data_IF_601639171509
#
_entry.id   IF_601639171509
#
_cell.length_a   1.000
_cell.length_b   1.000
_cell.length_c   1.000
_cell.angle_alpha   90.00
_cell.angle_beta   90.00
_cell.angle_gamma   90.00
#
_symmetry.space_group_name_H-M   'P 1'
#
loop_
_entity.id
_entity.type
_entity.pdbx_description
1 polymer ?
#
# COMPACT_ATOMS: atom_id res chain seq x y z
N UNK A 1 -5.67 10.50 14.37
CA UNK A 1 -5.47 11.20 13.64
C UNK A 1 -5.70 10.19 12.15
N UNK A 2 -6.12 9.91 10.96
CA UNK A 2 -5.94 9.61 9.88
C UNK A 2 -3.69 10.34 9.33
N UNK A 3 -3.55 8.86 9.76
CA UNK A 3 -2.16 9.30 9.01
C UNK A 3 -1.36 9.45 8.13
N UNK A 4 -2.20 8.60 6.44
CA UNK A 4 -1.94 8.90 5.27
C UNK A 4 -2.52 9.85 4.13
N UNK A 5 -2.25 11.02 3.25
CA UNK A 5 -2.66 11.83 2.53
C UNK A 5 -3.12 10.97 1.71
N UNK A 6 -3.64 9.38 1.33
CA UNK A 6 -4.80 8.80 0.56
C UNK A 6 -5.55 8.19 0.90
N UNK A 7 -6.20 9.19 1.78
CA UNK A 7 -7.61 8.52 2.82
C UNK A 7 -8.01 7.72 1.87
N UNK A 8 -8.99 7.91 0.51
CA UNK A 8 -9.47 6.90 -0.28
C UNK A 8 -9.09 5.58 -0.39
N UNK A 9 -7.82 5.37 -0.80
CA UNK A 9 -7.29 4.36 -1.36
C UNK A 9 -7.26 3.33 -0.08
N UNK A 10 -6.69 4.06 1.79
CA UNK A 10 -6.71 3.01 3.10
C UNK A 10 -8.23 3.09 3.31
N UNK A 11 -9.27 3.70 2.56
CA UNK A 11 -10.74 3.46 2.97
C UNK A 11 -11.03 2.17 2.14
N UNK A 12 -10.87 1.91 1.07
CA UNK A 12 -10.85 0.97 0.15
C UNK A 12 -10.43 -0.16 0.53
N UNK A 13 -8.53 -0.13 0.55
CA UNK A 13 -8.12 -0.73 1.44
C UNK A 13 -8.92 -1.55 2.36
N UNK A 14 -9.21 -1.08 3.72
CA UNK A 14 -10.14 -1.34 4.78
C UNK A 14 -11.69 -1.78 4.46
N UNK A 15 -12.30 -1.09 3.17
CA UNK A 15 -13.24 -2.16 3.34
C UNK A 15 -13.10 -3.27 2.25
N UNK A 16 -12.26 -3.38 1.80
CA UNK A 16 -12.12 -4.84 1.12
C UNK A 16 -11.41 -5.99 2.01
N UNK A 17 -10.55 -5.61 3.23
CA UNK A 17 -10.53 -6.08 3.89
C UNK A 17 -11.64 -6.84 5.04
N UNK A 18 -12.30 -5.55 5.38
CA UNK A 18 -13.72 -6.16 5.83
C UNK A 18 -14.97 -7.12 5.34
N UNK A 19 -14.53 -7.04 3.57
CA UNK A 19 -15.53 -7.65 3.21
C UNK A 19 -15.20 -9.55 2.85
N UNK A 20 -14.34 -9.51 3.33
CA UNK A 20 -13.64 -11.28 3.78
C UNK A 20 -14.86 -11.86 4.49
N UNK A 21 -14.88 -12.99 4.46
CA UNK A 21 -16.07 -13.79 5.24
C UNK A 21 -15.83 -14.00 6.39
N UNK A 22 -14.05 -13.95 6.42
CA UNK A 22 -13.37 -14.66 8.10
C UNK A 22 -13.94 -13.10 9.18
N UNK A 23 -14.38 -12.01 8.34
CA UNK A 23 -13.98 -10.46 9.34
C UNK A 23 -16.34 -10.13 9.44
N UNK A 24 -16.47 -10.82 8.52
CA UNK A 24 -17.88 -10.65 9.24
C UNK A 24 -19.16 -11.53 9.76
N UNK A 25 -19.60 -11.18 10.58
CA UNK A 25 -19.44 -10.28 11.65
C UNK A 25 -19.76 -10.76 13.40
N UNK A 26 -18.95 -10.07 14.25
CA UNK A 26 -18.70 -10.38 15.71
C UNK A 26 -17.44 -11.09 15.98
N UNK A 27 -16.60 -10.01 15.96
CA UNK A 27 -15.51 -10.21 16.68
C UNK A 27 -16.06 -9.31 18.00
N UNK A 28 -16.48 -10.03 19.08
CA UNK A 28 -16.47 -9.74 20.02
C UNK A 28 -15.21 -9.80 20.81
N UNK A 29 -14.51 -9.23 20.88
CA UNK A 29 -13.15 -8.78 21.80
C UNK A 29 -13.85 -8.63 23.01
N UNK A 30 -12.84 -9.69 24.26
CA UNK A 30 -12.99 -8.77 25.81
C UNK A 30 -12.67 -7.71 25.64
N UNK A 31 -12.80 -7.50 27.09
CA UNK A 31 -11.84 -6.42 27.25
C UNK A 31 -10.68 -5.82 26.98
N UNK A 32 -9.95 -4.46 26.72
CA UNK A 32 -8.81 -4.27 26.29
C UNK A 32 -7.63 -4.66 27.10
N UNK A 33 -8.07 -4.65 28.28
CA UNK A 33 -6.82 -5.52 29.41
C UNK A 33 -6.78 -7.02 29.27
N UNK A 34 -7.66 -7.80 29.08
CA UNK A 34 -7.86 -9.03 28.95
C UNK A 34 -7.58 -9.58 27.69
N UNK A 35 -8.02 -8.59 26.33
CA UNK A 35 -8.11 -9.38 25.16
C UNK A 35 -7.24 -8.17 24.49
N UNK A 36 -5.90 -7.70 24.48
CA UNK A 36 -5.41 -6.54 23.39
C UNK A 36 -4.90 -7.37 22.27
N UNK A 37 -5.11 -8.11 21.54
CA UNK A 37 -4.84 -8.66 20.63
C UNK A 37 -5.99 -8.33 19.52
N UNK A 38 -7.02 -8.96 19.93
CA UNK A 38 -8.24 -8.97 19.51
C UNK A 38 -8.93 -7.33 19.36
N UNK A 39 -8.20 -6.19 20.61
CA UNK A 39 -8.82 -5.51 20.15
C UNK A 39 -7.92 -4.59 19.44
N UNK A 40 -6.33 -4.76 19.33
CA UNK A 40 -5.69 -4.05 18.15
C UNK A 40 -6.43 -4.32 16.90
N UNK A 41 -6.68 -6.00 16.44
CA UNK A 41 -6.93 -5.92 15.21
C UNK A 41 -8.47 -5.13 15.28
N UNK A 42 -9.25 -5.24 15.70
CA UNK A 42 -10.89 -4.74 15.91
C UNK A 42 -10.66 -2.66 15.50
N UNK A 43 -9.52 -2.31 16.30
CA UNK A 43 -8.99 -1.18 16.59
C UNK A 43 -8.28 -1.39 14.85
N UNK A 44 -7.63 -1.62 14.34
CA UNK A 44 -6.87 -1.49 13.14
C UNK A 44 -8.10 -1.74 11.74
N UNK A 45 -8.62 -2.31 11.78
CA UNK A 45 -9.44 -3.09 10.44
C UNK A 45 -11.27 -1.99 10.71
N UNK A 46 -11.79 -2.15 12.15
CA UNK A 46 -13.20 -1.30 12.02
C UNK A 46 -13.15 0.09 12.44
N UNK A 47 -12.45 0.38 13.67
CA UNK A 47 -12.42 1.80 14.02
C UNK A 47 -11.23 2.73 13.81
N UNK A 48 -10.48 2.14 12.52
CA UNK A 48 -9.25 2.82 11.90
C UNK A 48 -9.48 4.04 11.51
N UNK A 49 -8.59 5.18 12.10
CA UNK A 49 -8.80 7.12 12.02
C UNK A 49 -9.35 7.76 11.05
N UNK A 50 -9.24 6.62 9.81
CA UNK A 50 -9.05 6.63 8.15
C UNK A 50 -10.36 6.86 7.89
N UNK A 51 -11.10 5.94 8.14
CA UNK A 51 -12.67 5.95 8.13
C UNK A 51 -14.02 6.65 7.76
N UNK A 52 -13.49 7.62 8.94
CA UNK A 52 -14.42 8.55 9.44
C UNK A 52 -13.75 10.13 8.85
N UNK A 53 -12.86 10.35 8.33
CA UNK A 53 -12.34 11.52 7.51
C UNK A 53 -12.96 11.59 6.57
N UNK A 54 -13.71 12.92 6.39
CA UNK A 54 -14.46 13.57 5.08
C UNK A 54 -13.17 13.81 4.37
N UNK A 55 -12.63 13.62 2.81
CA UNK A 55 -11.50 13.68 2.35
C UNK A 55 -10.57 15.62 2.85
N UNK A 56 -9.63 15.20 3.41
CA UNK A 56 -8.03 16.00 2.74
C UNK A 56 -7.80 15.88 1.63
N UNK A 57 -8.40 17.19 0.78
CA UNK A 57 -8.01 17.61 -0.26
C UNK A 57 -8.33 16.60 -1.39
N UNK A 58 -8.57 16.69 -2.67
CA UNK A 58 -9.10 15.97 -3.94
C UNK A 58 -8.05 14.95 -3.95
N UNK A 59 -8.02 13.85 -4.08
CA UNK A 59 -7.35 12.85 -4.47
C UNK A 59 -7.05 12.28 -5.38
N UNK A 60 -6.56 13.05 -6.61
CA UNK A 60 -6.44 12.69 -8.14
C UNK A 60 -7.42 11.26 -8.56
N UNK A 61 -6.68 10.05 -7.92
CA UNK A 61 -6.91 8.63 -7.76
C UNK A 61 -8.19 8.33 -7.19
N UNK A 62 -9.01 8.80 -7.09
CA UNK A 62 -10.52 8.25 -5.73
C UNK A 62 -10.75 6.68 -6.18
N UNK A 63 -10.61 5.56 -5.69
CA UNK A 63 -10.61 4.45 -5.94
C UNK A 63 -12.03 4.22 -4.86
N UNK A 64 -12.86 3.25 -5.72
CA UNK A 64 -13.71 2.36 -4.36
C UNK A 64 -13.47 1.04 -4.30
N UNK A 65 -12.74 0.31 -4.78
CA UNK A 65 -12.40 -0.73 -4.02
C UNK A 65 -10.37 -1.17 -5.33
N UNK A 66 -9.61 -1.58 -4.54
CA UNK A 66 -7.96 -1.92 -5.10
C UNK A 66 -8.01 -2.16 -6.30
N UNK A 67 -7.46 -1.44 -7.46
CA UNK A 67 -7.25 -1.79 -8.55
C UNK A 67 -6.50 -3.21 -9.02
N UNK A 68 -6.58 -3.75 -10.03
CA UNK A 68 -5.88 -4.98 -10.32
C UNK A 68 -4.81 -4.88 -10.92
N UNK A 69 -3.49 -4.99 -10.32
CA UNK A 69 -2.58 -4.36 -11.20
C UNK A 69 -1.60 -4.46 -12.71
N UNK A 70 -2.82 -4.93 -13.22
CA UNK A 70 -2.62 -4.55 -14.65
C UNK A 70 -3.59 -3.93 -15.46
N UNK A 71 -4.48 -3.25 -14.18
CA UNK A 71 -5.73 -2.30 -14.90
C UNK A 71 -5.11 -1.16 -14.64
N UNK A 72 -3.88 -1.16 -13.33
CA UNK A 72 -3.38 0.04 -12.59
C UNK A 72 -2.31 0.28 -13.66
N UNK A 73 -1.60 -0.52 -14.11
CA UNK A 73 -0.81 -0.03 -15.33
C UNK A 73 -1.23 0.45 -16.65
N UNK A 74 -2.71 -0.19 -16.80
CA UNK A 74 -3.67 0.61 -18.13
C UNK A 74 -3.85 1.83 -17.65
N UNK A 75 -4.46 2.44 -16.68
CA UNK A 75 -4.68 4.01 -16.32
C UNK A 75 -3.78 4.54 -16.23
N UNK A 76 -2.50 3.76 -15.12
CA UNK A 76 -1.32 4.80 -15.50
C UNK A 76 -0.20 5.33 -17.01
N UNK A 77 -0.64 3.79 -17.71
CA UNK A 77 -0.33 4.57 -19.02
C UNK A 77 -0.79 5.27 -20.39
N UNK A 78 -2.15 5.47 -19.41
CA UNK A 78 -3.32 6.42 -20.53
C UNK A 78 -2.61 8.13 -20.06
N UNK A 79 -2.08 8.05 -18.95
CA UNK A 79 -1.62 9.38 -18.24
C UNK A 79 -0.36 9.67 -17.92
N UNK A 80 -0.04 10.75 -18.81
CA UNK A 80 1.45 11.04 -19.27
C UNK A 80 1.61 11.13 -17.77
N UNK A 81 1.47 11.83 -16.80
CA UNK A 81 2.22 12.16 -15.39
C UNK A 81 2.30 10.87 -14.50
N UNK A 82 1.36 10.21 -14.45
CA UNK A 82 1.35 8.33 -13.93
C UNK A 82 2.31 7.65 -14.48
N UNK A 83 2.24 7.48 -15.88
CA UNK A 83 3.33 6.79 -16.16
C UNK A 83 4.68 7.05 -16.23
N UNK A 84 5.20 8.49 -15.83
CA UNK A 84 6.48 8.95 -15.62
C UNK A 84 6.51 8.91 -14.64
N UNK A 85 5.92 8.71 -13.29
CA UNK A 85 6.28 8.34 -11.83
C UNK A 85 6.41 6.93 -11.85
N UNK A 86 5.77 5.91 -12.69
CA UNK A 86 5.81 4.49 -12.75
C UNK A 86 7.59 4.40 -13.26
N UNK A 87 7.80 4.81 -14.43
CA UNK A 87 9.61 4.55 -14.87
C UNK A 87 10.38 5.72 -14.51
N UNK A 88 10.22 6.38 -13.58
CA UNK A 88 10.60 7.38 -12.73
C UNK A 88 11.42 6.56 -11.61
N UNK A 89 10.48 5.28 -10.82
CA UNK A 89 10.75 4.79 -10.14
C UNK A 89 11.42 3.06 -10.14
N UNK A 90 11.14 2.88 -11.58
CA UNK A 90 11.94 1.58 -12.16
C UNK A 90 13.60 2.53 -12.22
N UNK A 91 13.56 3.30 -12.98
CA UNK A 91 14.68 3.76 -13.07
C UNK A 91 15.81 3.96 -11.65
N UNK A 92 15.26 4.47 -10.67
CA UNK A 92 16.03 4.84 -9.54
C UNK A 92 15.70 3.47 -8.38
N UNK A 93 15.04 2.83 -8.51
CA UNK A 93 14.62 1.82 -7.74
C UNK A 93 14.96 0.30 -8.30
N UNK A 94 15.99 0.04 -8.66
CA UNK A 94 16.25 -0.92 -9.87
C UNK A 94 17.01 -1.93 -9.06
N UNK A 95 16.05 -3.46 -9.37
CA UNK A 95 16.27 -4.66 -8.97
C UNK A 95 16.82 -5.52 -9.89
N UNK A 96 17.64 -6.09 -9.78
CA UNK A 96 18.44 -7.31 -10.16
C UNK A 96 18.61 -8.59 -9.51
N UNK A 97 17.92 -10.02 -10.02
CA UNK A 97 18.31 -11.18 -9.55
C UNK A 97 17.44 -10.89 -7.86
N UNK A 98 16.39 -10.33 -7.77
CA UNK A 98 15.30 -10.00 -6.83
C UNK A 98 16.38 -9.29 -5.66
N UNK A 99 17.53 -8.95 -6.03
CA UNK A 99 18.39 -7.84 -4.93
C UNK A 99 18.26 -6.43 -5.57
N UNK A 100 18.37 -5.65 -4.51
CA UNK A 100 18.46 -4.13 -4.72
C UNK A 100 20.17 -3.66 -5.38
N UNK A 101 19.43 -2.68 -6.37
CA UNK A 101 20.97 -1.89 -7.38
C UNK A 101 21.03 -0.96 -7.52
N UNK A 102 20.13 -0.21 -6.61
CA UNK A 102 19.85 1.64 -6.88
C UNK A 102 20.91 2.14 -6.68
N UNK A 103 21.29 3.26 -7.63
CA UNK A 103 22.46 3.97 -7.45
C UNK A 103 22.66 5.19 -6.21
N UNK A 104 21.17 5.80 -6.11
CA UNK A 104 20.98 6.94 -5.66
C UNK A 104 19.67 6.10 -4.29
N UNK A 105 20.39 6.50 -3.16
CA UNK A 105 18.77 5.97 -1.96
C UNK A 105 18.03 7.14 -1.75
N UNK A 106 18.26 8.57 -2.01
CA UNK A 106 17.30 9.74 -1.78
C UNK A 106 16.26 9.66 -2.91
N UNK A 107 17.66 9.52 -4.59
CA UNK A 107 16.89 9.70 -5.24
C UNK A 107 15.70 8.22 -5.16
N UNK A 108 15.83 7.01 -5.44
CA UNK A 108 14.65 5.91 -4.89
C UNK A 108 14.03 5.90 -4.11
N UNK A 109 14.04 6.56 -3.26
CA UNK A 109 12.91 7.19 -1.92
C UNK A 109 11.93 8.17 -2.13
N UNK A 110 12.43 9.30 -2.69
CA UNK A 110 11.59 10.15 -3.55
C UNK A 110 11.09 10.12 -4.88
N UNK A 111 11.28 8.98 -5.25
CA UNK A 111 10.57 8.20 -6.65
C UNK A 111 9.73 7.57 -5.88
N UNK A 112 9.69 6.47 -5.30
CA UNK A 112 9.01 5.85 -4.70
C UNK A 112 7.47 6.15 -3.19
N UNK A 113 8.26 7.54 -3.13
CA UNK A 113 7.60 8.46 -2.54
C UNK A 113 6.26 9.28 -3.48
N UNK A 114 6.54 9.19 -4.45
CA UNK A 114 5.66 9.76 -5.87
C UNK A 114 4.54 8.89 -6.30
N UNK A 115 5.70 7.56 -6.23
CA UNK A 115 4.60 6.42 -7.04
C UNK A 115 3.25 5.95 -6.11
N UNK A 116 3.66 6.22 -4.83
CA UNK A 116 2.51 5.68 -3.62
C UNK A 116 1.10 7.08 -3.79
N UNK A 117 1.17 8.22 -4.74
CA UNK A 117 0.20 8.86 -5.34
C UNK A 117 -0.58 8.51 -6.29
N UNK A 118 0.37 7.75 -7.27
CA UNK A 118 -0.73 6.76 -8.57
C UNK A 118 -1.38 5.67 -8.13
N UNK A 119 -1.96 4.81 -8.75
CA UNK A 119 -2.88 4.17 -9.06
C UNK A 119 -1.97 2.80 -8.87
N UNK A 120 -0.35 2.89 -9.28
CA UNK A 120 0.30 1.63 -9.41
C UNK A 120 0.30 1.20 -7.68
N UNK A 121 0.54 2.27 -6.90
CA UNK A 121 0.57 1.82 -5.42
C UNK A 121 -0.76 0.96 -4.59
N UNK A 122 -0.55 -0.05 -3.99
CA UNK A 122 -1.26 -0.68 -3.45
C UNK A 122 -2.33 -1.79 -4.37
N UNK A 123 -1.94 -1.79 -5.64
CA UNK A 123 -2.52 -2.69 -6.78
C UNK A 123 -2.50 -4.32 -6.25
N UNK A 124 -3.66 -5.14 -6.71
CA UNK A 124 -3.92 -6.17 -6.18
C UNK A 124 -3.80 -6.97 -7.22
N UNK A 125 -3.44 -8.84 -6.77
CA UNK A 125 -3.09 -9.90 -8.10
C UNK A 125 -4.26 -10.72 -7.51
N UNK A 126 -5.47 -10.69 -8.59
CA UNK A 126 -6.42 -11.82 -7.58
C UNK A 126 -5.87 -13.31 -8.46
N UNK A 127 -6.56 -14.45 -7.43
CA UNK A 127 -5.92 -15.47 -8.37
C UNK A 127 -6.51 -16.20 -9.26
N UNK A 128 -6.22 -15.64 -10.97
CA UNK A 128 -6.84 -16.39 -12.03
C UNK A 128 -5.70 -16.08 -13.36
N UNK A 129 -6.06 -16.71 -14.18
CA UNK A 129 -4.96 -17.00 -15.62
C UNK A 129 -3.80 -15.65 -15.71
N UNK A 130 -4.52 -14.14 -15.50
CA UNK A 130 -3.26 -13.32 -15.89
C UNK A 130 -2.49 -13.10 -14.62
N UNK A 131 -2.21 -13.56 -13.44
CA UNK A 131 -1.59 -13.80 -11.73
C UNK A 131 -0.75 -13.80 -12.08
N UNK A 132 0.16 -14.33 -13.17
CA UNK A 132 1.92 -14.26 -13.78
C UNK A 132 2.26 -13.03 -14.27
N UNK A 133 1.10 -12.45 -14.99
CA UNK A 133 1.80 -11.28 -15.51
C UNK A 133 1.27 -10.09 -14.41
N UNK A 134 0.39 -9.80 -13.49
CA UNK A 134 0.23 -8.95 -12.52
C UNK A 134 1.63 -9.35 -11.21
N UNK A 135 1.80 -10.14 -10.92
CA UNK A 135 2.90 -10.41 -9.55
C UNK A 135 3.81 -10.02 -10.48
N UNK A 136 4.56 -10.23 -11.82
CA UNK A 136 5.93 -9.43 -12.01
C UNK A 136 5.50 -8.01 -11.57
N UNK A 137 4.09 -7.12 -11.74
CA UNK A 137 4.01 -5.54 -11.57
C UNK A 137 4.15 -5.35 -10.08
N UNK A 138 3.45 -6.50 -9.17
CA UNK A 138 2.77 -6.35 -8.25
C UNK A 138 4.39 -6.04 -6.90
N UNK A 139 5.21 -7.41 -7.86
CA UNK A 139 6.80 -7.70 -6.56
C UNK A 139 7.33 -6.29 -7.18
N UNK A 140 7.71 -5.61 -8.45
CA UNK A 140 8.09 -4.45 -8.26
C UNK A 140 7.55 -3.41 -8.01
N UNK A 141 6.45 -3.17 -7.63
CA UNK A 141 6.15 -2.32 -7.11
C UNK A 141 5.55 -2.25 -5.49
N UNK A 142 5.33 -2.90 -4.88
CA UNK A 142 4.64 -3.46 -3.83
C UNK A 142 5.69 -4.24 -3.13
N UNK A 143 6.68 -5.19 -3.47
CA UNK A 143 7.86 -5.67 -2.72
C UNK A 143 8.98 -5.71 -3.18
N UNK A 144 9.54 -4.56 -3.70
CA UNK A 144 10.49 -3.87 -3.96
C UNK A 144 11.79 -4.01 -2.94
N UNK A 145 12.49 -4.64 -3.22
CA UNK A 145 13.65 -4.68 -2.00
C UNK A 145 14.77 -3.82 -1.77
N UNK A 146 14.26 -2.43 -2.63
CA UNK A 146 14.98 -1.17 -2.08
C UNK A 146 14.06 -0.30 -1.34
N UNK A 147 12.95 -0.49 -1.34
CA UNK A 147 12.28 0.02 -0.79
C UNK A 147 11.84 -0.46 0.70
N UNK A 148 11.98 -1.86 1.27
CA UNK A 148 12.23 -2.58 2.31
C UNK A 148 12.74 -1.84 3.14
N UNK A 149 13.64 -1.31 2.85
CA UNK A 149 15.19 -0.72 3.87
C UNK A 149 14.44 0.67 4.23
N UNK A 150 12.96 1.40 3.36
CA UNK A 150 12.54 2.63 3.99
C UNK A 150 11.28 2.19 4.78
N UNK A 151 10.55 1.07 5.24
CA UNK A 151 9.18 0.84 5.71
C UNK A 151 9.85 0.52 6.82
N UNK A 152 10.79 0.05 7.53
CA UNK A 152 11.35 -0.01 8.73
C UNK A 152 11.08 1.45 9.25
N UNK A 153 10.12 2.31 9.96
CA UNK A 153 10.35 2.98 10.88
C UNK A 153 11.47 2.71 12.21
N UNK A 154 12.35 3.70 12.44
CA UNK A 154 13.62 4.01 13.60
C UNK A 154 12.33 3.14 15.15
N UNK A 155 11.87 1.82 15.14
CA UNK A 155 11.23 1.48 16.48
C UNK A 155 12.48 0.15 16.98
N UNK A 156 13.08 0.07 16.26
CA UNK A 156 14.14 -1.15 16.66
C UNK A 156 15.48 -0.78 17.06
N UNK A 157 16.14 0.38 17.09
CA UNK A 157 17.38 0.93 17.03
C UNK A 157 17.40 1.57 18.78
N UNK A 158 16.75 1.62 19.68
CA UNK A 158 16.19 1.93 20.69
C UNK A 158 16.31 0.74 21.43
N UNK A 159 16.22 -0.28 21.60
CA UNK A 159 15.93 -1.70 22.35
C UNK A 159 17.51 -1.76 22.70
N UNK A 160 18.47 -1.12 22.77
CA UNK A 160 19.45 -1.68 23.37
C UNK A 160 19.67 -0.75 24.52
N UNK A 161 18.87 -1.27 25.96
CA UNK A 161 19.18 -1.11 28.05
C UNK A 161 18.00 -1.47 28.53
#
# INVERSE_FOLDING_TARGET
>A
ACSTVTVTKCQAALRTLQAFPFFKPTCLCREPHVDPECNSFRDFLFDHPCVFVMKKEKDPYPVDALPTCNHALSVCQQEHKCIKLYEDFKANCKVRDNRCRMDDRDLCYQAWTNLRKSPMFGCICPNNQMKKRCDRIFSMVNHNPCVGEFEIPVILSDANI
#
